data_IF_236315995822
#
_entry.id   IF_236315995822
#
_cell.length_a   1.000
_cell.length_b   1.000
_cell.length_c   1.000
_cell.angle_alpha   90.00
_cell.angle_beta   90.00
_cell.angle_gamma   90.00
#
_symmetry.space_group_name_H-M   'P 1'
#
loop_
_entity.id
_entity.type
_entity.pdbx_description
1 polymer ?
#
# COMPACT_ATOMS: atom_id res chain seq x y z
N UNK A 1 7.54 -21.42 7.42
CA UNK A 1 7.42 -20.06 8.32
C UNK A 1 6.77 -19.64 7.17
N UNK A 2 5.14 -19.40 6.80
CA UNK A 2 4.35 -18.64 5.95
C UNK A 2 3.45 -17.40 6.11
N UNK A 3 4.14 -16.22 6.57
CA UNK A 3 3.97 -14.91 7.35
C UNK A 3 2.35 -14.84 6.06
N UNK A 4 1.22 -15.05 6.13
CA UNK A 4 -0.20 -14.49 5.06
C UNK A 4 -0.13 -13.02 5.73
N UNK A 5 0.13 -12.33 4.48
CA UNK A 5 -0.47 -10.81 4.77
C UNK A 5 -1.88 -11.01 4.90
N UNK A 6 -2.51 -10.58 6.23
CA UNK A 6 -3.76 -10.16 6.38
C UNK A 6 -3.56 -8.74 6.23
N UNK A 7 -4.29 -7.78 4.84
CA UNK A 7 -4.30 -6.77 4.87
C UNK A 7 -5.67 -6.01 5.94
N UNK A 8 -5.41 -6.49 7.02
CA UNK A 8 -6.48 -5.79 8.09
C UNK A 8 -6.34 -4.37 8.24
N UNK A 9 -7.18 -4.08 7.24
CA UNK A 9 -7.80 -2.53 7.95
C UNK A 9 -8.34 -2.74 9.09
N UNK A 10 -7.95 -1.92 10.59
CA UNK A 10 -8.47 -2.06 11.26
C UNK A 10 -9.24 -1.36 11.60
N UNK A 11 -10.74 -1.95 11.63
CA UNK A 11 -11.93 -1.85 11.97
C UNK A 11 -12.01 -1.04 13.08
N UNK A 12 -12.49 0.41 12.52
CA UNK A 12 -12.60 1.28 13.96
C UNK A 12 -13.66 1.02 14.70
N UNK A 13 -13.45 0.44 15.71
CA UNK A 13 -14.36 -0.48 16.86
C UNK A 13 -13.76 -0.51 17.91
N UNK A 14 -13.24 0.15 18.54
CA UNK A 14 -12.91 -0.18 20.42
C UNK A 14 -13.21 1.84 20.96
N UNK A 15 -13.41 2.78 20.70
CA UNK A 15 -13.06 3.76 21.65
C UNK A 15 -14.21 4.02 22.35
N UNK A 16 -15.50 3.13 22.18
CA UNK A 16 -16.73 3.94 22.65
C UNK A 16 -17.07 3.48 23.81
N UNK A 17 -16.35 2.93 24.69
CA UNK A 17 -16.52 2.68 26.48
C UNK A 17 -15.69 3.14 27.38
N UNK A 18 -14.79 4.10 26.81
CA UNK A 18 -14.05 4.71 27.77
C UNK A 18 -14.16 6.20 27.12
N UNK A 19 -14.92 7.12 28.39
CA UNK A 19 -15.34 8.11 27.59
C UNK A 19 -14.62 9.68 27.67
N UNK A 20 -13.27 9.30 26.97
CA UNK A 20 -12.50 10.33 26.68
C UNK A 20 -11.99 9.62 24.98
N UNK A 21 -12.59 9.82 24.64
CA UNK A 21 -11.57 10.04 23.19
C UNK A 21 -9.98 10.85 22.87
N UNK A 22 -9.38 10.20 23.53
CA UNK A 22 -7.60 10.93 23.07
C UNK A 22 -7.74 10.56 21.41
N UNK A 23 -8.56 10.91 20.49
CA UNK A 23 -8.34 10.80 18.79
C UNK A 23 -6.62 11.07 18.62
N UNK A 24 -5.80 10.06 18.51
CA UNK A 24 -4.04 9.87 18.98
C UNK A 24 -4.38 10.97 17.42
N UNK A 25 -3.06 11.62 17.44
CA UNK A 25 -2.32 12.67 16.25
C UNK A 25 -2.69 12.03 14.76
N UNK A 26 -2.26 10.48 15.10
CA UNK A 26 -2.46 9.31 13.95
C UNK A 26 -3.74 9.22 13.45
N UNK A 27 -4.54 8.84 14.31
CA UNK A 27 -5.96 9.08 13.60
C UNK A 27 -6.58 10.30 12.90
N UNK A 28 -6.04 11.77 13.98
CA UNK A 28 -6.54 12.91 13.46
C UNK A 28 -6.02 12.89 12.09
N UNK A 29 -4.86 12.41 11.80
CA UNK A 29 -3.94 12.84 10.60
C UNK A 29 -4.85 11.70 9.27
N UNK A 30 -5.12 10.02 9.47
CA UNK A 30 -5.63 9.78 9.16
C UNK A 30 -7.21 10.20 8.43
N UNK A 31 -8.30 10.84 9.15
CA UNK A 31 -9.23 11.72 8.86
C UNK A 31 -8.93 12.62 8.40
N UNK A 32 -7.47 13.38 8.12
CA UNK A 32 -7.82 14.55 7.23
C UNK A 32 -7.14 13.66 6.00
N UNK A 33 -6.51 12.86 6.07
CA UNK A 33 -6.15 12.41 4.91
C UNK A 33 -7.39 11.94 3.82
N UNK A 34 -8.31 11.73 4.71
CA UNK A 34 -9.67 10.64 3.67
C UNK A 34 -10.24 11.67 3.29
N UNK A 35 -10.23 12.73 4.36
CA UNK A 35 -11.37 14.13 3.59
C UNK A 35 -10.67 14.81 2.34
N UNK A 36 -9.41 14.82 2.96
CA UNK A 36 -9.02 15.41 1.57
C UNK A 36 -8.65 14.88 0.15
N UNK A 37 -8.61 13.47 -0.21
CA UNK A 37 -8.76 12.61 -1.13
C UNK A 37 -10.30 12.09 -1.14
N UNK A 38 -11.04 12.28 -0.44
CA UNK A 38 -12.87 12.98 -0.85
C UNK A 38 -12.89 13.84 -2.05
N UNK A 39 -12.36 15.02 -0.95
CA UNK A 39 -12.68 16.44 -1.91
C UNK A 39 -11.94 16.13 -3.36
N UNK A 40 -10.79 15.73 -3.58
CA UNK A 40 -9.93 15.74 -4.91
C UNK A 40 -10.20 14.72 -5.71
N UNK A 41 -10.68 13.60 -4.99
CA UNK A 41 -11.54 12.77 -5.95
C UNK A 41 -12.31 12.71 -7.26
N UNK A 42 -13.51 14.02 -7.04
CA UNK A 42 -13.69 14.60 -8.79
C UNK A 42 -12.72 15.01 -9.26
N UNK A 43 -11.69 15.72 -9.03
CA UNK A 43 -10.68 16.12 -9.90
C UNK A 43 -9.61 15.39 -10.24
N UNK A 44 -9.47 14.24 -9.61
CA UNK A 44 -8.18 13.19 -9.93
C UNK A 44 -8.40 11.91 -9.72
N UNK A 45 -10.00 11.69 -10.00
CA UNK A 45 -10.43 10.60 -9.91
C UNK A 45 -9.46 9.47 -9.26
N UNK A 46 -8.64 9.91 -7.88
CA UNK A 46 -7.91 8.98 -6.94
C UNK A 46 -8.69 8.56 -6.21
N UNK A 47 -8.30 6.87 -5.70
CA UNK A 47 -8.72 6.80 -4.20
C UNK A 47 -7.96 6.78 -2.90
N UNK A 48 -8.53 6.81 -1.75
CA UNK A 48 -7.95 7.29 -0.39
C UNK A 48 -6.33 6.91 -0.76
N UNK A 49 -6.53 5.55 -0.65
CA UNK A 49 -5.26 4.97 -1.00
C UNK A 49 -4.07 5.04 -1.62
N UNK A 50 -4.81 4.99 -3.53
CA UNK A 50 -3.97 6.29 -4.10
C UNK A 50 -3.35 7.32 -3.80
N UNK A 51 -4.41 8.36 -3.54
CA UNK A 51 -3.83 9.73 -2.69
C UNK A 51 -2.42 9.67 -1.61
N UNK A 52 -2.94 8.46 -0.88
CA UNK A 52 -1.91 8.74 0.34
C UNK A 52 -0.22 8.38 -0.38
N UNK A 53 -0.43 7.23 -0.92
CA UNK A 53 0.82 6.87 -1.76
C UNK A 53 1.08 8.16 -2.69
N UNK A 54 0.30 8.83 -3.74
CA UNK A 54 1.06 9.71 -4.25
C UNK A 54 1.34 10.42 -3.41
N UNK A 55 1.19 11.41 -2.28
CA UNK A 55 1.26 11.90 -1.16
C UNK A 55 2.57 11.79 -0.62
N UNK A 56 2.38 10.25 -0.32
CA UNK A 56 3.99 9.69 -0.01
C UNK A 56 5.09 10.05 -1.02
N UNK A 57 4.78 9.33 -2.26
CA UNK A 57 5.90 9.46 -3.54
C UNK A 57 5.96 10.96 -4.17
N UNK A 58 5.44 11.63 -4.01
CA UNK A 58 5.05 13.26 -4.50
C UNK A 58 7.11 13.63 -4.31
N UNK A 59 7.37 13.02 -2.92
CA UNK A 59 9.16 13.76 -2.75
C UNK A 59 10.01 12.76 -3.57
N UNK A 60 9.96 12.18 -4.46
CA UNK A 60 10.58 11.11 -5.50
C UNK A 60 10.32 11.86 -6.59
N UNK A 61 11.76 11.35 -7.12
CA UNK A 61 11.94 12.34 -8.70
C UNK A 61 11.03 11.70 -9.49
N UNK A 62 10.15 12.15 -10.55
CA UNK A 62 9.76 11.66 -11.45
C UNK A 62 9.82 10.50 -12.52
N UNK A 63 11.23 10.28 -12.70
CA UNK A 63 11.61 8.74 -13.40
C UNK A 63 11.34 7.98 -11.74
N UNK A 64 11.55 8.16 -10.59
CA UNK A 64 11.38 7.24 -9.81
C UNK A 64 9.63 6.97 -9.73
N UNK A 65 9.30 8.21 -9.71
CA UNK A 65 7.78 7.98 -9.64
C UNK A 65 6.70 6.54 -10.71
N UNK A 66 7.66 6.80 -12.18
CA UNK A 66 7.11 6.26 -13.62
C UNK A 66 8.09 4.59 -12.81
N UNK A 67 9.02 4.56 -12.31
CA UNK A 67 9.27 3.02 -11.60
C UNK A 67 8.52 3.00 -10.81
N UNK A 68 8.26 3.03 -9.93
CA UNK A 68 7.02 2.67 -8.63
C UNK A 68 6.26 2.56 -9.32
N UNK A 69 5.63 3.26 -10.72
CA UNK A 69 4.10 2.43 -10.65
C UNK A 69 4.09 1.32 -11.92
N UNK A 70 5.38 1.25 -12.27
CA UNK A 70 5.63 0.25 -13.12
C UNK A 70 5.96 -1.53 -12.47
N UNK A 71 6.80 -1.67 -11.13
CA UNK A 71 6.60 -2.38 -10.37
C UNK A 71 5.49 -2.99 -9.22
N UNK A 72 5.00 -1.98 -8.97
CA UNK A 72 3.60 -1.89 -8.57
C UNK A 72 2.66 -3.46 -9.13
N UNK A 73 2.46 -3.37 -10.63
CA UNK A 73 1.30 -4.43 -11.01
C UNK A 73 2.47 -5.42 -11.18
N UNK A 74 3.93 -5.18 -11.43
CA UNK A 74 4.78 -6.52 -11.75
C UNK A 74 5.02 -7.60 -10.10
N UNK A 75 4.41 -6.73 -9.18
CA UNK A 75 4.52 -7.30 -7.68
C UNK A 75 3.32 -7.84 -7.59
N UNK A 76 2.24 -6.89 -7.53
CA UNK A 76 1.02 -8.08 -7.97
C UNK A 76 0.27 -9.15 -8.55
N UNK A 77 1.21 -8.97 -9.39
CA UNK A 77 0.84 -10.30 -10.72
C UNK A 77 1.63 -11.50 -9.93
N UNK A 78 3.20 -11.32 -9.65
CA UNK A 78 3.73 -12.21 -9.15
C UNK A 78 3.23 -12.88 -7.62
N UNK A 79 2.62 -11.59 -7.22
CA UNK A 79 1.94 -12.38 -5.52
C UNK A 79 0.95 -13.00 -6.20
N UNK A 80 -0.38 -12.81 -7.12
CA UNK A 80 -0.72 -13.68 -7.43
C UNK A 80 -0.36 -15.09 -7.89
N UNK A 81 0.96 -15.01 -8.81
CA UNK A 81 1.48 -16.19 -9.36
C UNK A 81 2.11 -17.18 -7.85
N UNK A 82 2.66 -16.79 -7.46
CA UNK A 82 2.96 -17.03 -5.89
C UNK A 82 2.00 -18.01 -4.92
N UNK A 83 0.74 -17.12 -4.62
CA UNK A 83 -0.94 -18.00 -4.04
C UNK A 83 -1.35 -19.21 -5.04
N UNK A 84 -1.00 -19.04 -6.13
CA UNK A 84 -1.26 -20.47 -7.29
C UNK A 84 0.02 -20.77 -7.69
N UNK A 85 0.78 -21.27 -7.36
CA UNK A 85 2.04 -21.90 -8.07
C UNK A 85 1.98 -22.93 -9.10
N UNK A 86 2.05 -23.04 -10.20
CA UNK A 86 2.41 -24.34 -10.99
C UNK A 86 3.41 -24.81 -10.71
N UNK A 87 3.33 -26.37 -10.61
CA UNK A 87 4.07 -27.10 -10.51
C UNK A 87 5.72 -26.52 -10.72
N UNK A 88 6.92 -26.84 -10.14
CA UNK A 88 7.87 -26.19 -10.70
C UNK A 88 8.48 -24.92 -10.70
N UNK A 89 7.45 -24.00 -11.16
CA UNK A 89 8.04 -22.39 -11.16
C UNK A 89 7.81 -21.82 -9.66
N UNK A 90 7.42 -22.36 -8.33
CA UNK A 90 7.23 -21.92 -7.24
C UNK A 90 8.38 -21.14 -6.38
N UNK A 91 9.64 -21.86 -7.03
CA UNK A 91 11.00 -21.02 -6.56
C UNK A 91 11.41 -19.87 -7.18
N UNK A 92 11.22 -19.91 -8.30
CA UNK A 92 11.74 -19.03 -9.84
C UNK A 92 10.53 -17.53 -9.47
N UNK A 93 9.33 -17.57 -9.53
CA UNK A 93 8.48 -16.54 -8.82
C UNK A 93 8.55 -15.99 -7.63
N UNK A 94 9.60 -16.31 -6.86
CA UNK A 94 9.60 -16.33 -4.89
C UNK A 94 10.64 -15.34 -4.99
N UNK A 95 11.58 -15.87 -6.21
CA UNK A 95 13.00 -15.12 -6.11
C UNK A 95 12.76 -13.77 -6.80
N UNK A 96 12.16 -13.75 -7.99
CA UNK A 96 11.62 -13.02 -8.95
C UNK A 96 10.68 -11.62 -8.13
N UNK A 97 10.34 -12.19 -7.28
CA UNK A 97 9.37 -11.16 -6.18
C UNK A 97 10.20 -10.61 -5.09
N UNK A 98 10.98 -11.37 -4.79
CA UNK A 98 11.72 -10.59 -3.78
C UNK A 98 12.84 -9.77 -4.69
N UNK A 99 13.34 -9.55 -6.05
CA UNK A 99 14.30 -8.86 -6.46
C UNK A 99 13.19 -7.45 -6.33
N UNK A 100 11.86 -7.61 -6.96
CA UNK A 100 11.05 -6.59 -7.10
C UNK A 100 10.97 -6.13 -5.76
N UNK A 101 10.54 -6.56 -4.90
CA UNK A 101 10.03 -5.84 -3.61
C UNK A 101 11.32 -5.30 -2.69
N UNK A 102 12.78 -6.17 -3.46
CA UNK A 102 13.98 -5.15 -2.99
C UNK A 102 14.15 -3.81 -3.53
N UNK A 103 13.81 -3.93 -5.03
CA UNK A 103 13.99 -2.48 -5.85
C UNK A 103 13.01 -1.89 -5.16
N UNK A 104 11.84 -1.95 -5.19
CA UNK A 104 10.78 -1.24 -5.10
C UNK A 104 10.91 -0.70 -3.36
N UNK A 105 11.46 -1.24 -2.59
CA UNK A 105 12.06 -0.72 -0.96
C UNK A 105 13.44 0.28 -1.15
N UNK A 106 14.22 -0.05 -1.95
CA UNK A 106 15.16 0.95 -2.47
C UNK A 106 14.61 2.52 -3.01
N UNK A 107 13.79 2.22 -3.84
CA UNK A 107 13.18 3.30 -4.42
C UNK A 107 12.67 4.29 -3.54
N UNK A 108 11.71 4.09 -2.22
CA UNK A 108 11.21 4.58 -0.98
C UNK A 108 9.36 4.88 -1.47
N UNK A 109 9.12 3.57 -2.89
CA UNK A 109 8.26 3.16 -2.99
C UNK A 109 7.38 2.77 -1.69
#
# INVERSE_FOLDING_TARGET
MGAQRLDAVPTRGVDRLSGSAKTGKDVANEIRSEQFAQATRPLTGMSASAFATTTRRHRLDARTQRECSQLEPAILELEQAERRPQAGMAESVRQNLFILRKRYKKLEC
#
